data_IF_528534436413
#
_entry.id   IF_528534436413
#
_cell.length_a   1.000
_cell.length_b   1.000
_cell.length_c   1.000
_cell.angle_alpha   90.00
_cell.angle_beta   90.00
_cell.angle_gamma   90.00
#
_symmetry.space_group_name_H-M   'P 1'
#
loop_
_entity.id
_entity.type
_entity.pdbx_description
1 polymer ?
#
# COMPACT_ATOMS: atom_id res chain seq x y z
N UNK A 1 -11.42 -15.96 5.63
CA UNK A 1 -12.71 -15.32 5.72
C UNK A 1 -13.69 -15.81 7.07
N UNK A 2 -13.95 -15.21 7.68
CA UNK A 2 -15.29 -15.71 8.26
C UNK A 2 -16.30 -15.72 7.96
N UNK A 3 -17.28 -16.78 7.36
CA UNK A 3 -18.42 -15.87 7.03
C UNK A 3 -19.87 -16.15 7.70
N UNK A 4 -20.94 -15.59 7.57
CA UNK A 4 -22.51 -15.77 8.16
C UNK A 4 -22.97 -17.15 7.28
N UNK A 5 -23.06 -17.83 7.18
CA UNK A 5 -24.15 -18.86 6.77
C UNK A 5 -25.38 -19.33 7.81
N UNK A 6 -26.31 -18.75 6.46
CA UNK A 6 -27.37 -18.99 7.65
C UNK A 6 -27.78 -19.20 9.50
N UNK A 7 -27.25 -17.72 9.56
CA UNK A 7 -27.07 -16.93 10.94
C UNK A 7 -26.09 -17.73 11.46
N UNK A 8 -25.09 -18.66 11.27
CA UNK A 8 -23.97 -19.43 12.24
C UNK A 8 -22.29 -19.02 11.00
N UNK A 9 -21.85 -18.36 12.21
CA UNK A 9 -20.19 -18.45 11.39
C UNK A 9 -19.74 -19.61 11.89
N UNK A 10 -18.82 -19.33 10.05
CA UNK A 10 -17.82 -20.73 9.50
C UNK A 10 -16.65 -19.83 9.34
N UNK A 11 -15.74 -20.54 9.58
CA UNK A 11 -14.17 -20.58 8.77
C UNK A 11 -14.04 -20.99 7.31
N UNK A 12 -13.72 -20.01 6.56
CA UNK A 12 -13.81 -20.16 5.01
C UNK A 12 -12.32 -20.66 5.01
N UNK A 13 -11.57 -21.35 4.55
CA UNK A 13 -10.12 -21.29 4.03
C UNK A 13 -9.76 -20.70 3.00
N UNK A 14 -9.10 -19.89 2.85
CA UNK A 14 -8.11 -19.36 1.38
C UNK A 14 -6.84 -19.06 1.61
N UNK A 15 -6.76 -19.79 -0.15
CA UNK A 15 -5.09 -19.52 -0.08
C UNK A 15 -4.49 -18.44 -0.32
N UNK A 16 -3.08 -18.18 0.44
CA UNK A 16 -2.43 -16.82 0.57
C UNK A 16 -1.91 -17.38 -0.94
N UNK A 17 -1.57 -15.91 -1.81
CA UNK A 17 -0.43 -15.98 -3.11
C UNK A 17 0.76 -14.81 -2.89
N UNK A 18 0.83 -14.40 -1.64
CA UNK A 18 1.93 -13.51 -1.39
C UNK A 18 3.27 -14.44 -1.52
N UNK A 19 4.33 -13.94 -2.22
CA UNK A 19 5.26 -14.45 -2.32
C UNK A 19 6.22 -13.95 -1.10
N UNK A 20 5.88 -12.99 -0.19
CA UNK A 20 6.25 -12.90 1.06
C UNK A 20 4.98 -12.69 2.33
N UNK A 21 4.79 -14.55 2.10
CA UNK A 21 3.85 -14.61 3.56
C UNK A 21 4.07 -14.78 5.02
N UNK A 22 5.35 -14.19 4.92
CA UNK A 22 5.83 -13.84 6.57
C UNK A 22 5.47 -12.08 6.64
N UNK A 23 5.35 -11.43 5.70
CA UNK A 23 5.35 -10.03 5.78
C UNK A 23 3.48 -9.61 5.52
N UNK A 24 3.08 -10.27 4.71
CA UNK A 24 2.05 -10.18 4.36
C UNK A 24 1.23 -11.15 3.48
N UNK A 25 -0.42 -11.25 3.40
CA UNK A 25 -1.19 -12.13 3.02
C UNK A 25 -1.92 -11.71 1.79
N UNK A 26 -2.01 -12.38 0.33
CA UNK A 26 -3.21 -11.47 -0.67
C UNK A 26 -4.06 -13.30 -0.74
N UNK A 27 -5.50 -12.83 -0.65
CA UNK A 27 -6.15 -13.50 -0.50
C UNK A 27 -6.49 -13.88 -2.26
N UNK A 28 -6.29 -15.19 -2.25
CA UNK A 28 -6.82 -16.07 -3.87
C UNK A 28 -7.99 -15.16 -4.34
N UNK A 29 -8.23 -14.48 -5.03
CA UNK A 29 -9.55 -13.68 -5.53
C UNK A 29 -10.60 -14.93 -5.99
N UNK A 30 -10.40 -15.95 -6.70
CA UNK A 30 -10.96 -17.53 -6.45
C UNK A 30 -11.43 -17.33 -5.21
N UNK A 31 -10.95 -18.03 -4.75
CA UNK A 31 -11.29 -18.37 -2.52
C UNK A 31 -12.02 -17.40 -2.59
N UNK A 32 -11.83 -15.54 -2.33
CA UNK A 32 -12.93 -15.04 -2.38
C UNK A 32 -14.39 -15.25 -2.59
N UNK A 33 -14.41 -15.11 -4.35
CA UNK A 33 -15.44 -15.15 -5.08
C UNK A 33 -15.99 -16.25 -4.50
N UNK A 34 -15.30 -17.51 -3.97
CA UNK A 34 -15.86 -18.80 -3.29
C UNK A 34 -16.74 -18.15 -1.95
N UNK A 35 -16.22 -17.64 -1.60
CA UNK A 35 -16.65 -17.51 -0.16
C UNK A 35 -17.53 -16.60 0.27
N UNK A 36 -18.49 -15.71 -0.93
CA UNK A 36 -19.09 -14.36 -1.26
C UNK A 36 -20.07 -15.01 -1.47
N UNK A 37 -19.68 -16.29 -2.80
CA UNK A 37 -21.30 -17.23 -2.90
C UNK A 37 -21.44 -18.05 -1.84
N UNK A 38 -20.68 -18.33 -0.89
CA UNK A 38 -20.95 -19.86 0.13
C UNK A 38 -21.76 -18.69 1.14
N UNK A 39 -21.85 -17.44 1.58
CA UNK A 39 -21.99 -16.75 2.50
C UNK A 39 -21.84 -14.93 2.47
N UNK A 40 -22.09 -14.47 3.66
CA UNK A 40 -21.89 -13.02 3.76
C UNK A 40 -20.55 -13.02 4.56
N UNK A 41 -19.49 -12.33 3.91
CA UNK A 41 -18.15 -12.18 4.50
C UNK A 41 -18.43 -11.34 5.58
N UNK A 42 -18.31 -11.70 7.23
CA UNK A 42 -17.77 -11.04 8.03
C UNK A 42 -16.90 -10.40 9.38
N UNK A 43 -15.97 -10.95 8.39
CA UNK A 43 -14.93 -11.20 9.00
C UNK A 43 -13.18 -11.73 7.80
N UNK A 44 -12.31 -11.26 8.37
CA UNK A 44 -10.64 -11.48 8.06
C UNK A 44 -10.43 -12.14 9.28
N UNK A 45 -9.67 -13.72 9.38
CA UNK A 45 -8.60 -14.30 9.87
C UNK A 45 -7.50 -14.42 9.47
N UNK A 46 -6.58 -13.90 9.79
CA UNK A 46 -4.62 -14.56 9.62
C UNK A 46 -4.11 -14.63 10.92
N UNK A 47 -2.78 -14.98 10.11
CA UNK A 47 -1.88 -15.59 11.49
C UNK A 47 -0.45 -14.78 11.33
N UNK A 48 -0.25 -14.65 12.56
CA UNK A 48 1.06 -14.37 13.13
C UNK A 48 1.92 -14.97 13.51
N UNK A 49 2.35 -16.05 12.49
CA UNK A 49 3.30 -17.48 13.07
C UNK A 49 4.48 -17.02 13.86
N UNK A 50 4.99 -16.19 13.39
CA UNK A 50 6.69 -15.74 14.40
C UNK A 50 6.41 -14.69 15.33
N UNK A 51 5.68 -13.57 15.17
CA UNK A 51 5.29 -12.65 16.15
C UNK A 51 4.17 -12.91 16.97
N UNK A 52 4.22 -11.77 17.85
CA UNK A 52 2.61 -11.81 18.48
C UNK A 52 1.44 -11.28 17.45
N UNK A 53 0.56 -11.76 17.99
CA UNK A 53 -0.98 -11.19 17.35
C UNK A 53 -1.17 -10.12 17.02
N UNK A 54 -0.27 -8.86 18.00
CA UNK A 54 -0.66 -7.50 17.53
C UNK A 54 -0.73 -7.09 16.41
N UNK A 55 -2.10 -6.03 16.13
CA UNK A 55 -2.24 -5.57 14.56
C UNK A 55 -1.28 -4.81 13.87
N UNK A 56 -0.16 -4.93 13.37
CA UNK A 56 0.62 -4.24 12.27
C UNK A 56 -0.03 -2.83 11.99
N UNK A 57 1.29 -1.70 10.79
CA UNK A 57 0.32 -0.88 11.23
C UNK A 57 -0.66 -1.45 9.20
N UNK A 58 0.08 -2.21 8.49
CA UNK A 58 -0.81 -3.06 7.58
C UNK A 58 -1.87 -3.63 8.06
N UNK A 59 -1.96 -4.13 9.21
CA UNK A 59 -3.13 -4.84 9.32
C UNK A 59 -4.22 -3.74 9.51
N UNK A 60 -3.77 -2.92 10.76
CA UNK A 60 -5.16 -1.52 10.54
C UNK A 60 -4.99 -0.57 9.59
N UNK A 61 -4.66 -1.05 8.38
CA UNK A 61 -4.67 -0.07 7.27
C UNK A 61 -5.66 -1.10 6.08
N UNK A 62 -5.68 -2.45 5.79
CA UNK A 62 -6.32 -3.32 5.36
C UNK A 62 -7.33 -3.58 6.06
N UNK A 63 -7.82 -3.48 7.84
CA UNK A 63 -8.62 -3.47 8.35
C UNK A 63 -9.79 -2.33 8.14
N UNK A 64 -8.82 -1.14 8.00
CA UNK A 64 -9.91 -0.26 7.22
C UNK A 64 -10.71 0.21 5.89
N UNK A 65 -9.38 -0.09 4.86
CA UNK A 65 -9.90 -0.51 3.80
C UNK A 65 -10.88 -1.88 3.80
N UNK A 66 -11.01 -2.63 4.36
CA UNK A 66 -12.16 -3.94 3.91
C UNK A 66 -13.20 -3.55 4.67
N UNK A 67 -13.33 -2.73 5.86
CA UNK A 67 -14.60 -2.21 6.29
C UNK A 67 -14.94 -3.38 7.32
N UNK A 68 -14.25 -4.45 7.55
CA UNK A 68 -14.03 -5.63 8.03
C UNK A 68 -13.62 -5.76 9.11
N UNK A 69 -14.20 -6.58 10.71
CA UNK A 69 -13.32 -6.90 11.58
C UNK A 69 -12.38 -7.94 11.23
N UNK A 70 -11.41 -8.04 11.96
CA UNK A 70 -10.12 -8.13 11.95
C UNK A 70 -9.66 -9.69 12.87
N UNK A 71 -9.36 -11.28 12.54
CA UNK A 71 -8.69 -11.62 14.04
C UNK A 71 -7.67 -12.18 13.37
N UNK A 72 -6.83 -11.65 14.33
CA UNK A 72 -5.50 -12.65 14.23
C UNK A 72 -4.79 -13.54 15.44
N UNK A 73 -3.94 -14.09 14.84
CA UNK A 73 -4.18 -15.36 15.67
C UNK A 73 -2.30 -16.14 15.46
N UNK A 74 -1.89 -16.21 16.71
CA UNK A 74 -0.59 -16.47 16.74
C UNK A 74 -0.69 -17.91 17.39
N UNK A 75 -0.35 -18.97 16.22
CA UNK A 75 -1.07 -20.34 16.21
C UNK A 75 0.01 -21.46 17.30
N UNK A 76 0.93 -20.86 17.46
CA UNK A 76 2.56 -21.24 18.46
C UNK A 76 1.84 -21.09 19.93
N UNK A 77 1.33 -19.60 20.54
CA UNK A 77 0.58 -19.85 21.73
C UNK A 77 -0.88 -19.70 21.55
N UNK A 78 -1.30 -20.10 20.44
CA UNK A 78 -2.77 -19.94 20.74
C UNK A 78 -3.83 -18.86 21.16
N UNK A 79 -2.40 -17.28 21.28
CA UNK A 79 -3.34 -15.92 21.12
C UNK A 79 -3.96 -15.45 20.17
N UNK A 80 -4.82 -14.55 20.68
CA UNK A 80 -5.63 -13.66 19.72
C UNK A 80 -5.34 -12.39 19.91
N UNK A 81 -5.91 -11.73 19.01
CA UNK A 81 -5.79 -10.21 18.82
C UNK A 81 -7.51 -9.86 18.02
N UNK A 82 -8.09 -9.32 18.20
CA UNK A 82 -9.04 -8.75 17.45
C UNK A 82 -8.88 -7.00 17.39
N UNK A 83 -9.14 -6.27 16.02
CA UNK A 83 -9.16 -5.09 15.35
C UNK A 83 -10.71 -5.04 14.74
N UNK A 84 -11.11 -4.03 14.39
CA UNK A 84 -12.11 -3.50 13.44
C UNK A 84 -11.97 -2.29 13.39
N UNK A 85 -12.43 -1.39 12.10
CA UNK A 85 -12.36 -0.27 11.48
C UNK A 85 -12.75 0.34 12.54
N UNK A 86 -12.15 1.78 12.86
CA UNK A 86 -12.03 2.72 13.97
C UNK A 86 -11.37 4.20 13.21
N UNK A 87 -11.50 4.25 12.03
CA UNK A 87 -10.73 5.58 11.63
C UNK A 87 -9.20 5.53 11.66
N UNK A 88 -9.01 4.22 11.66
CA UNK A 88 -6.87 4.57 12.00
C UNK A 88 -6.81 5.26 10.47
N UNK A 89 -5.63 5.86 10.79
CA UNK A 89 -4.53 6.75 9.85
C UNK A 89 -3.23 6.57 9.68
N UNK A 90 -2.55 6.00 8.84
CA UNK A 90 -1.09 5.74 9.15
C UNK A 90 -0.83 6.66 9.06
N UNK A 91 0.44 7.33 9.64
CA UNK A 91 1.33 8.54 10.00
C UNK A 91 2.13 8.56 8.39
N UNK A 92 1.99 9.41 7.80
CA UNK A 92 2.91 9.86 6.25
C UNK A 92 4.28 9.34 6.70
N UNK A 93 4.85 9.81 8.20
CA UNK A 93 6.53 9.42 8.46
C UNK A 93 6.16 8.43 9.13
N UNK A 94 7.87 7.42 9.10
CA UNK A 94 7.92 6.47 10.00
C UNK A 94 7.13 4.91 9.86
N UNK A 95 6.64 5.25 8.47
CA UNK A 95 5.71 3.54 8.12
C UNK A 95 6.57 2.65 8.06
N UNK A 96 6.86 1.22 8.33
CA UNK A 96 6.89 0.56 7.66
C UNK A 96 6.75 0.29 6.23
N UNK A 97 7.37 -0.40 5.34
CA UNK A 97 7.41 -0.72 4.17
C UNK A 97 6.87 -2.16 3.93
N UNK A 98 5.43 -2.44 3.28
CA UNK A 98 4.18 -3.08 2.83
C UNK A 98 4.21 -3.23 1.66
N UNK A 99 4.75 -4.27 0.68
CA UNK A 99 4.46 -4.26 -0.56
C UNK A 99 2.77 -3.64 -1.07
N UNK A 100 1.92 -3.12 -1.88
CA UNK A 100 1.15 -2.77 -2.03
C UNK A 100 0.14 -2.19 -0.95
N UNK A 101 0.75 -2.09 0.12
CA UNK A 101 -0.17 -1.49 1.68
C UNK A 101 0.60 0.21 2.32
N UNK A 102 1.51 -0.28 2.07
CA UNK A 102 2.30 0.95 2.94
C UNK A 102 3.97 1.05 2.17
N UNK A 103 3.62 1.02 0.39
CA UNK A 103 4.69 1.26 -0.18
C UNK A 103 4.67 2.79 -0.65
N UNK A 104 6.07 3.45 -1.37
CA UNK A 104 5.48 4.73 -2.21
C UNK A 104 4.50 5.15 -2.81
N UNK A 105 3.47 4.51 -3.27
CA UNK A 105 2.66 4.84 -4.38
C UNK A 105 1.51 4.89 -3.23
N UNK A 106 1.29 4.15 -1.68
CA UNK A 106 0.10 4.49 -0.78
C UNK A 106 0.25 5.77 -0.08
N UNK A 107 1.90 6.07 -0.32
CA UNK A 107 2.46 6.96 0.30
C UNK A 107 2.02 8.24 -0.05
N UNK A 108 2.40 8.52 -0.91
CA UNK A 108 1.66 10.06 -2.19
C UNK A 108 0.04 9.67 -2.24
N UNK A 109 -0.86 8.74 -1.97
CA UNK A 109 -2.07 8.52 -1.86
C UNK A 109 -2.72 9.12 -0.68
N UNK A 110 -2.07 8.99 0.30
CA UNK A 110 -2.59 9.48 1.83
C UNK A 110 -2.38 10.61 2.30
N UNK A 111 -0.82 10.78 1.30
CA UNK A 111 -0.92 12.84 1.35
C UNK A 111 -1.34 13.33 0.98
N UNK A 112 -2.00 12.82 -0.72
CA UNK A 112 -3.18 13.44 -1.22
C UNK A 112 -4.26 13.54 -0.62
N UNK A 113 -4.99 12.55 -0.26
CA UNK A 113 -6.05 12.50 0.53
C UNK A 113 -6.11 13.20 1.84
N UNK A 114 -4.81 13.39 3.21
CA UNK A 114 -4.79 14.10 4.09
C UNK A 114 -4.74 15.68 3.56
N UNK A 115 -3.54 16.14 3.01
CA UNK A 115 -3.54 17.43 2.98
C UNK A 115 -4.27 18.42 1.40
N UNK A 116 -4.94 17.01 0.41
CA UNK A 116 -5.16 18.08 -0.47
C UNK A 116 -6.78 17.33 -0.74
N UNK A 117 -7.21 16.92 0.32
CA UNK A 117 -8.69 16.20 0.23
C UNK A 117 -9.03 15.49 -1.32
N UNK A 118 -7.72 15.31 -1.84
CA UNK A 118 -8.03 14.22 -3.16
C UNK A 118 -7.88 12.87 -3.05
N UNK A 119 -8.44 11.89 -3.50
CA UNK A 119 -8.84 10.81 -3.59
C UNK A 119 -8.14 9.83 -4.43
N UNK A 120 -6.92 9.83 -4.75
CA UNK A 120 -6.23 9.16 -5.91
C UNK A 120 -6.40 7.24 -6.01
N UNK A 121 -6.62 7.49 -7.28
CA UNK A 121 -6.92 5.91 -7.68
C UNK A 121 -5.89 4.79 -7.51
N UNK A 122 -5.85 4.13 -7.18
CA UNK A 122 -5.19 2.88 -6.22
C UNK A 122 -5.04 1.99 -7.71
N UNK A 123 -3.99 1.49 -8.05
CA UNK A 123 -3.67 -0.08 -8.85
C UNK A 123 -3.40 -0.74 -8.32
N UNK A 124 -3.72 -1.78 -8.92
CA UNK A 124 -3.12 -2.72 -8.34
C UNK A 124 -1.83 -3.01 -8.64
N UNK A 125 -1.26 -3.55 -7.59
CA UNK A 125 0.61 -3.84 -7.72
C UNK A 125 0.68 -5.09 -8.55
N UNK A 126 1.67 -5.50 -9.44
CA UNK A 126 2.22 -6.71 -9.42
C UNK A 126 2.25 -7.73 -8.27
N UNK A 127 2.75 -9.15 -8.56
CA UNK A 127 2.15 -9.73 -6.94
C UNK A 127 3.98 -9.64 -6.36
N UNK A 128 4.99 -9.39 -7.45
CA UNK A 128 6.06 -9.41 -6.83
C UNK A 128 7.19 -8.18 -6.99
N UNK A 129 7.78 -7.34 -6.44
CA UNK A 129 8.57 -6.15 -6.53
C UNK A 129 9.31 -6.76 -8.35
N UNK A 130 9.47 -7.62 -8.57
CA UNK A 130 10.59 -8.07 -9.67
C UNK A 130 9.20 -8.01 -11.14
N UNK A 131 8.33 -8.12 -10.60
CA UNK A 131 7.20 -8.08 -11.88
C UNK A 131 7.47 -7.21 -12.37
N UNK A 132 7.10 -5.70 -11.30
CA UNK A 132 6.60 -4.74 -11.09
C UNK A 132 8.14 -3.91 -11.99
N UNK A 133 9.26 -4.31 -11.88
CA UNK A 133 10.48 -3.81 -12.24
C UNK A 133 10.31 -4.13 -14.26
N UNK A 134 9.49 -5.26 -14.60
CA UNK A 134 9.45 -4.95 -15.82
C UNK A 134 8.08 -4.65 -16.31
N UNK A 135 6.64 -3.95 -15.68
CA UNK A 135 5.61 -3.49 -16.11
C UNK A 135 6.27 -1.78 -16.23
N UNK A 136 6.14 -1.14 -17.25
CA UNK A 136 6.16 0.89 -16.61
C UNK A 136 4.53 1.34 -16.09
N UNK A 137 4.66 0.84 -14.97
CA UNK A 137 3.70 1.05 -14.28
C UNK A 137 3.34 2.58 -13.98
N UNK A 138 3.82 3.31 -13.81
CA UNK A 138 4.03 4.23 -13.40
C UNK A 138 3.75 5.36 -14.35
N UNK A 139 4.91 4.76 -15.69
CA UNK A 139 4.11 5.43 -16.75
C UNK A 139 3.02 5.09 -17.48
N UNK A 140 2.56 4.38 -17.13
CA UNK A 140 1.24 3.87 -17.86
C UNK A 140 0.41 4.37 -17.10
N UNK A 141 0.34 4.27 -15.60
CA UNK A 141 -0.73 4.70 -14.87
C UNK A 141 -0.94 6.63 -14.41
N UNK A 142 0.28 7.03 -14.49
CA UNK A 142 0.52 8.66 -13.90
C UNK A 142 -0.88 9.53 -14.54
N UNK A 143 -1.36 9.42 -15.87
CA UNK A 143 -2.15 10.24 -16.08
C UNK A 143 -3.37 9.90 -15.89
N UNK A 144 -3.70 8.47 -15.83
CA UNK A 144 -5.22 8.30 -15.50
C UNK A 144 -5.43 8.51 -14.05
N UNK A 145 -4.43 8.83 -13.34
CA UNK A 145 -4.50 9.29 -11.87
C UNK A 145 -4.87 11.10 -11.83
N UNK A 146 -4.49 11.45 -13.19
CA UNK A 146 -4.91 13.27 -12.99
C UNK A 146 -3.59 13.98 -12.99
N UNK A 147 -2.32 12.89 -13.47
CA UNK A 147 -1.36 14.14 -13.21
C UNK A 147 -0.01 14.30 -15.03
N UNK A 148 0.01 15.39 -14.96
CA UNK A 148 0.76 15.85 -16.24
C UNK A 148 1.75 15.58 -16.35
N UNK A 149 2.89 15.57 -17.03
CA UNK A 149 4.26 15.91 -17.01
C UNK A 149 4.47 17.33 -16.98
N UNK A 150 5.64 17.70 -16.49
CA UNK A 150 5.98 18.74 -16.04
C UNK A 150 7.20 19.35 -17.02
N UNK A 151 7.05 20.31 -17.96
CA UNK A 151 7.82 20.85 -18.92
C UNK A 151 9.36 21.52 -18.20
N UNK A 152 10.50 21.18 -19.18
CA UNK A 152 11.72 21.84 -18.13
C UNK A 152 11.42 22.54 -17.43
N UNK A 153 11.03 24.45 -17.78
CA UNK A 153 10.93 25.64 -17.48
C UNK A 153 10.02 25.48 -16.52
N UNK A 154 9.30 25.05 -16.09
CA UNK A 154 8.35 24.54 -14.96
C UNK A 154 9.06 24.05 -13.69
N UNK A 155 8.90 24.85 -12.42
CA UNK A 155 9.70 24.78 -11.59
C UNK A 155 8.77 23.81 -10.40
N UNK A 156 9.63 23.16 -9.31
CA UNK A 156 8.67 21.93 -8.74
C UNK A 156 7.93 22.69 -7.75
N UNK A 157 6.99 22.60 -6.90
CA UNK A 157 5.43 23.02 -5.89
C UNK A 157 5.09 22.27 -5.34
N UNK A 158 4.81 21.91 -4.08
CA UNK A 158 4.94 20.94 -2.89
C UNK A 158 3.03 20.39 -3.89
N UNK A 159 3.44 19.07 -3.76
CA UNK A 159 2.59 18.01 -3.83
C UNK A 159 3.19 17.61 -5.41
N UNK A 160 4.08 17.98 -5.78
CA UNK A 160 4.52 17.60 -7.60
C UNK A 160 5.18 16.39 -7.00
N UNK A 161 5.35 15.06 -8.24
CA UNK A 161 5.40 13.97 -7.73
C UNK A 161 6.60 13.64 -8.45
N UNK A 162 7.69 13.07 -8.35
CA UNK A 162 9.39 12.62 -8.50
C UNK A 162 9.00 11.17 -8.84
N UNK A 163 9.13 10.76 -10.19
CA UNK A 163 8.96 9.47 -10.30
C UNK A 163 11.12 8.91 -11.10
N UNK A 164 11.44 8.44 -10.40
CA UNK A 164 12.95 8.09 -10.13
C UNK A 164 13.35 6.36 -10.39
N UNK A 165 14.38 6.64 -10.85
CA UNK A 165 15.01 5.26 -10.76
C UNK A 165 15.82 4.79 -9.99
N UNK A 166 15.57 4.31 -8.63
CA UNK A 166 16.70 4.28 -7.84
C UNK A 166 17.39 2.31 -7.63
N UNK A 167 18.46 2.13 -7.85
CA UNK A 167 19.13 0.98 -8.17
C UNK A 167 18.97 -0.11 -9.17
N UNK A 168 17.74 0.01 -9.61
CA UNK A 168 17.53 -0.81 -10.86
C UNK A 168 17.02 0.14 -12.19
N UNK A 169 17.35 -0.13 -13.37
CA UNK A 169 17.07 0.60 -14.50
C UNK A 169 15.01 0.78 -14.67
N UNK A 170 14.72 2.08 -15.21
CA UNK A 170 13.17 2.19 -15.12
C UNK A 170 12.79 2.73 -14.10
N UNK A 171 11.58 3.55 -14.46
CA UNK A 171 11.02 4.07 -13.36
C UNK A 171 9.92 3.26 -12.02
N UNK A 172 10.71 3.10 -11.14
CA UNK A 172 10.53 2.40 -10.26
C UNK A 172 10.08 2.74 -8.89
N UNK A 173 10.31 4.06 -8.45
CA UNK A 173 9.89 4.39 -7.62
C UNK A 173 9.40 6.29 -7.78
N UNK A 174 8.18 6.24 -6.53
CA UNK A 174 7.68 7.78 -6.77
C UNK A 174 8.19 7.96 -5.22
N UNK A 175 8.27 9.53 -5.04
CA UNK A 175 8.38 10.72 -4.37
C UNK A 175 7.70 12.25 -4.32
N UNK A 176 7.38 12.44 -3.38
CA UNK A 176 6.43 13.92 -3.07
C UNK A 176 7.42 14.98 -3.15
N UNK A 177 7.75 15.81 -3.54
CA UNK A 177 8.23 17.43 -3.36
C UNK A 177 7.65 18.18 -2.40
N UNK A 178 8.00 18.48 -1.12
CA UNK A 178 7.68 19.13 -0.30
C UNK A 178 8.97 20.07 0.12
N UNK A 179 8.59 21.48 -0.37
CA UNK A 179 9.46 22.56 0.39
C UNK A 179 10.95 22.64 0.15
N UNK A 180 11.08 22.16 -1.05
CA UNK A 180 12.72 21.65 -1.14
C UNK A 180 13.40 20.01 -0.82
N UNK A 181 12.29 19.66 0.18
CA UNK A 181 12.56 18.01 0.42
C UNK A 181 11.67 17.28 -0.63
N UNK A 182 12.14 16.13 -0.25
CA UNK A 182 11.24 14.57 -0.43
C UNK A 182 10.46 14.12 0.41
N UNK A 183 9.35 13.27 0.29
CA UNK A 183 8.43 12.58 1.70
C UNK A 183 8.49 11.20 0.32
N UNK A 184 9.11 10.28 0.59
CA UNK A 184 9.02 8.90 0.23
C UNK A 184 9.03 7.86 1.08
N UNK A 185 9.12 6.38 0.31
CA UNK A 185 9.79 5.30 1.02
C UNK A 185 9.45 4.31 0.15
N UNK A 186 10.92 4.02 0.61
CA UNK A 186 12.12 3.15 0.18
C UNK A 186 11.91 1.54 0.86
N UNK A 187 11.81 0.54 -0.12
CA UNK A 187 11.78 -0.58 0.35
C UNK A 187 12.69 -1.32 1.35
N UNK A 188 12.57 -1.89 2.60
CA UNK A 188 12.99 -1.73 3.49
C UNK A 188 13.64 -0.90 4.61
N UNK A 189 12.85 0.07 4.31
CA UNK A 189 13.21 1.40 5.17
C UNK A 189 11.84 1.93 5.50
N UNK A 190 11.88 2.42 6.68
CA UNK A 190 10.82 3.77 7.50
C UNK A 190 10.26 5.04 6.28
N UNK A 191 9.05 5.14 6.12
CA UNK A 191 9.63 6.50 5.17
C UNK A 191 9.60 7.73 5.74
N UNK A 192 10.00 8.70 5.23
CA UNK A 192 10.37 9.98 5.57
C UNK A 192 10.87 10.98 4.81
N UNK A 193 11.10 12.07 5.48
CA UNK A 193 11.22 13.43 4.82
C UNK A 193 12.90 13.46 4.82
N UNK A 194 13.50 13.72 3.45
CA UNK A 194 14.78 14.40 3.19
C UNK A 194 14.89 15.06 2.36
N UNK A 195 16.07 15.82 2.17
CA UNK A 195 16.04 16.83 1.49
C UNK A 195 16.38 16.29 -0.07
N UNK A 196 15.85 17.04 -1.28
CA UNK A 196 15.99 16.55 -2.56
C UNK A 196 17.10 16.81 -3.11
N UNK A 197 17.83 15.97 -2.23
CA UNK A 197 19.70 16.29 -2.76
C UNK A 197 20.20 15.52 -4.60
N UNK A 198 21.27 16.00 -4.52
CA UNK A 198 22.03 16.06 -5.95
C UNK A 198 21.92 14.39 -6.31
N UNK A 199 21.81 13.53 -5.52
CA UNK A 199 21.47 12.04 -5.93
C UNK A 199 20.19 11.19 -6.47
N UNK A 200 19.13 12.01 -5.32
CA UNK A 200 17.57 11.96 -5.70
C UNK A 200 17.43 13.19 -7.12
N UNK A 201 18.19 13.73 -7.26
CA UNK A 201 17.82 14.37 -8.58
C UNK A 201 18.18 13.61 -9.64
N UNK A 202 19.17 13.32 -9.85
CA UNK A 202 19.78 12.07 -10.63
C UNK A 202 18.77 11.02 -10.53
N UNK A 203 18.40 10.75 -9.68
CA UNK A 203 17.73 9.21 -10.08
C UNK A 203 16.45 9.92 -10.72
N UNK A 204 15.68 11.17 -10.90
CA UNK A 204 14.74 11.42 -10.88
C UNK A 204 14.48 11.90 -12.85
N UNK A 205 13.64 10.72 -13.14
CA UNK A 205 13.42 10.64 -14.77
C UNK A 205 12.39 11.41 -15.14
N UNK A 206 11.20 11.57 -14.20
CA UNK A 206 10.46 12.39 -14.80
C UNK A 206 9.61 13.33 -13.38
N UNK A 207 8.98 14.35 -14.18
CA UNK A 207 8.19 15.50 -12.73
C UNK A 207 7.03 15.38 -13.35
N UNK A 208 5.93 15.44 -12.40
CA UNK A 208 4.65 15.23 -12.43
C UNK A 208 3.58 16.22 -11.68
N UNK A 209 2.90 16.82 -12.12
CA UNK A 209 1.72 17.62 -11.27
C UNK A 209 0.68 17.62 -11.65
N UNK A 210 -0.34 17.33 -10.18
CA UNK A 210 -1.61 17.19 -10.65
C UNK A 210 -2.52 18.63 -11.34
N UNK A 211 -3.09 17.93 -12.06
CA UNK A 211 -3.54 18.66 -13.38
C UNK A 211 -5.67 18.24 -12.85
N UNK A 212 -5.96 19.03 -11.74
CA UNK A 212 -7.15 19.26 -11.47
C UNK A 212 -8.33 19.38 -12.83
#
# INVERSE_FOLDING_TARGET
LLLNVKGKERYFPCRNLSMTDHQCFIIDPEDYVKADNTGEIVGVVHSHPITPPEPSQADKISCEDSKLPWYIVNPKTERWAYLEPCGYKAPLLGRQWVWGITDCWSLVRDWYKQEKNIELRDWQRPTTPEEFLKDPMFERCAWRTGFRELRPEESLKNGDLLFMSILNPGLNHVALFFDGDVIHHLTDRLSCREPYSEWLLKCTGKRLRYAS
#
